data_IF_072167650156
#
_entry.id   IF_072167650156
#
_cell.length_a   1.000
_cell.length_b   1.000
_cell.length_c   1.000
_cell.angle_alpha   90.00
_cell.angle_beta   90.00
_cell.angle_gamma   90.00
#
_symmetry.space_group_name_H-M   'P 1'
#
loop_
_entity.id
_entity.type
_entity.pdbx_description
1 polymer ?
#
# COMPACT_ATOMS: atom_id res chain seq x y z
N UNK A 1 52.20 -1.96 -15.82
CA UNK A 1 50.83 -2.50 -16.87
C UNK A 1 50.51 -2.35 -17.62
N UNK A 2 49.73 -2.94 -18.61
CA UNK A 2 50.08 -2.96 -19.59
C UNK A 2 49.00 -2.08 -19.92
N UNK A 3 48.86 -1.55 -21.43
CA UNK A 3 47.81 -0.20 -21.63
C UNK A 3 46.44 -0.88 -22.23
N UNK A 4 46.81 -2.29 -22.60
CA UNK A 4 45.44 -2.71 -22.85
C UNK A 4 45.06 -3.42 -21.82
N UNK A 5 45.63 -3.68 -20.89
CA UNK A 5 44.95 -4.45 -19.25
C UNK A 5 43.84 -3.17 -18.58
N UNK A 6 44.43 -1.78 -18.79
CA UNK A 6 44.17 -1.11 -17.81
C UNK A 6 42.61 -0.53 -18.84
N UNK A 7 43.41 -0.26 -19.99
CA UNK A 7 41.98 0.08 -20.60
C UNK A 7 40.81 -0.81 -20.88
N UNK A 8 40.72 -1.77 -20.48
CA UNK A 8 39.95 -3.31 -20.47
C UNK A 8 39.29 -2.94 -19.08
N UNK A 9 39.90 -2.72 -17.90
CA UNK A 9 39.58 -1.75 -16.28
C UNK A 9 38.85 -1.11 -16.63
N UNK A 10 39.52 -0.54 -17.22
CA UNK A 10 38.22 1.09 -17.23
C UNK A 10 36.77 1.25 -18.10
N UNK A 11 36.89 0.14 -18.92
CA UNK A 11 35.84 -0.11 -19.62
C UNK A 11 34.58 -0.90 -18.84
N UNK A 12 35.21 -1.94 -17.93
CA UNK A 12 34.88 -2.97 -17.13
C UNK A 12 33.79 -2.15 -16.27
N UNK A 13 34.76 -1.06 -15.38
CA UNK A 13 34.40 -0.01 -14.51
C UNK A 13 32.82 0.77 -14.74
N UNK A 14 33.07 1.37 -16.46
CA UNK A 14 31.90 2.13 -16.80
C UNK A 14 30.70 1.19 -17.56
N UNK A 15 30.59 -0.12 -17.21
CA UNK A 15 29.76 -1.23 -17.84
C UNK A 15 29.64 -1.17 -16.63
N UNK A 16 29.92 -1.96 -15.36
CA UNK A 16 29.40 -1.83 -14.39
C UNK A 16 28.60 -0.92 -13.32
N UNK A 17 28.95 0.21 -13.53
CA UNK A 17 28.40 1.43 -13.26
C UNK A 17 26.79 1.70 -13.98
N UNK A 18 27.45 2.13 -15.21
CA UNK A 18 25.92 2.33 -16.22
C UNK A 18 24.72 0.98 -15.73
N UNK A 19 25.15 -0.18 -15.21
CA UNK A 19 24.06 -1.51 -15.52
C UNK A 19 23.57 -1.30 -13.69
N UNK A 20 24.75 -0.50 -12.65
CA UNK A 20 23.64 -0.55 -11.81
C UNK A 20 22.52 1.10 -11.54
N UNK A 21 23.39 1.54 -11.92
CA UNK A 21 22.54 2.96 -12.49
C UNK A 21 21.15 2.53 -13.17
N UNK A 22 21.35 1.86 -14.27
CA UNK A 22 19.80 1.15 -14.56
C UNK A 22 19.31 0.58 -13.65
N UNK A 23 19.75 -0.52 -13.08
CA UNK A 23 18.61 -0.78 -11.99
C UNK A 23 18.32 -0.34 -11.09
N UNK A 24 19.26 0.62 -10.24
CA UNK A 24 18.96 1.97 -9.29
C UNK A 24 17.44 2.54 -9.65
N UNK A 25 17.70 3.32 -10.90
CA UNK A 25 16.54 4.19 -11.53
C UNK A 25 15.41 3.40 -11.70
N UNK A 26 15.80 1.81 -11.93
CA UNK A 26 14.33 1.28 -12.21
C UNK A 26 13.63 0.29 -11.53
N UNK A 27 14.25 0.26 -9.99
CA UNK A 27 13.73 -0.11 -8.89
C UNK A 27 13.10 1.28 -8.18
N UNK A 28 13.48 2.35 -8.78
CA UNK A 28 13.49 3.78 -7.94
C UNK A 28 11.54 3.97 -8.43
N UNK A 29 11.20 3.60 -10.07
CA UNK A 29 10.03 3.74 -10.68
C UNK A 29 9.56 2.49 -10.40
N UNK A 30 9.65 1.77 -9.47
CA UNK A 30 8.53 0.92 -9.28
C UNK A 30 7.95 0.88 -8.04
N UNK A 31 8.13 2.18 -7.10
CA UNK A 31 7.90 2.60 -5.93
C UNK A 31 7.02 3.86 -5.85
N UNK A 32 7.46 4.26 -7.29
CA UNK A 32 6.67 6.01 -7.40
C UNK A 32 5.28 5.78 -8.20
N UNK A 33 4.09 5.27 -7.42
CA UNK A 33 2.92 5.41 -7.35
C UNK A 33 2.65 6.91 -6.82
N UNK A 34 2.06 7.93 -7.84
CA UNK A 34 1.65 9.09 -7.17
C UNK A 34 0.30 9.04 -6.72
N UNK A 35 0.20 8.72 -4.84
CA UNK A 35 -0.25 8.84 -4.12
C UNK A 35 -0.31 9.95 -4.04
N UNK A 36 -1.64 11.10 -3.50
CA UNK A 36 -2.18 12.19 -2.92
C UNK A 36 -1.81 12.07 -1.64
N UNK A 37 -1.05 13.06 -0.94
CA UNK A 37 -0.86 12.90 0.36
C UNK A 37 -1.36 13.02 1.72
N UNK A 38 -2.83 13.65 1.32
CA UNK A 38 -3.88 12.93 1.93
C UNK A 38 -4.68 11.97 1.78
N UNK A 39 -4.64 11.14 0.99
CA UNK A 39 -4.77 9.60 0.43
C UNK A 39 -3.55 8.67 1.01
N UNK A 40 -2.54 8.77 1.38
CA UNK A 40 -1.56 8.22 2.12
C UNK A 40 -1.75 7.59 3.84
N UNK A 41 -2.22 6.79 3.54
CA UNK A 41 -3.02 6.05 4.73
C UNK A 41 -1.53 4.95 5.28
N UNK A 42 -0.79 4.82 4.55
CA UNK A 42 0.36 3.50 4.55
C UNK A 42 1.43 3.99 5.55
N UNK A 43 1.51 5.04 5.85
CA UNK A 43 2.39 5.56 7.13
C UNK A 43 2.05 6.48 7.69
N UNK A 44 1.19 6.97 8.32
CA UNK A 44 0.16 7.89 9.03
C UNK A 44 -0.24 7.34 10.22
N UNK A 45 0.33 7.85 11.69
CA UNK A 45 0.03 7.60 12.78
C UNK A 45 -1.20 8.03 12.97
N UNK A 46 -1.48 9.20 12.35
CA UNK A 46 -2.65 10.27 12.47
C UNK A 46 -4.15 9.34 12.18
N UNK A 47 -3.60 8.37 10.84
CA UNK A 47 -5.12 7.20 10.60
C UNK A 47 -5.34 5.94 11.49
N UNK A 48 -4.63 5.68 12.38
CA UNK A 48 -4.38 5.00 13.30
C UNK A 48 -5.14 5.13 14.50
N UNK A 49 -5.31 6.66 14.52
CA UNK A 49 -5.92 7.00 15.88
C UNK A 49 -6.56 7.81 15.51
N UNK A 50 -7.28 8.51 14.11
CA UNK A 50 -8.44 9.04 13.96
C UNK A 50 -9.80 7.80 13.67
N UNK A 51 -10.85 8.71 13.83
CA UNK A 51 -12.08 7.49 13.99
C UNK A 51 -12.53 7.43 12.50
N UNK A 52 -13.21 6.14 12.25
CA UNK A 52 -13.60 6.02 10.49
C UNK A 52 -14.28 7.07 10.11
N UNK A 53 -14.04 7.81 8.95
CA UNK A 53 -14.91 8.74 8.30
C UNK A 53 -16.77 8.32 8.33
N UNK A 54 -16.85 6.91 7.94
CA UNK A 54 -18.13 6.36 7.67
C UNK A 54 -19.00 5.89 9.47
N UNK A 55 -18.56 6.00 10.38
CA UNK A 55 -18.50 5.39 11.81
C UNK A 55 -19.98 6.46 12.36
N UNK A 56 -20.46 7.55 11.12
CA UNK A 56 -21.67 8.39 11.19
C UNK A 56 -22.84 7.76 10.89
N UNK A 57 -22.23 6.49 9.35
CA UNK A 57 -23.05 5.80 8.79
C UNK A 57 -23.53 4.35 8.65
N UNK A 58 -22.37 4.01 9.04
CA UNK A 58 -22.50 2.65 9.73
C UNK A 58 -22.06 2.14 10.58
N UNK A 59 -22.97 1.54 11.76
CA UNK A 59 -23.02 0.96 12.95
C UNK A 59 -21.34 0.12 12.88
N UNK A 60 -21.06 -0.88 12.16
CA UNK A 60 -20.34 -1.49 11.65
C UNK A 60 -18.68 -0.76 11.99
N UNK A 61 -19.04 0.55 11.78
CA UNK A 61 -17.58 1.47 11.62
C UNK A 61 -17.66 1.84 12.68
N UNK A 62 -18.15 2.23 13.85
CA UNK A 62 -18.18 2.82 15.22
C UNK A 62 -17.14 2.41 15.62
N UNK A 63 -16.15 2.92 16.46
CA UNK A 63 -14.90 2.98 17.16
C UNK A 63 -13.73 1.88 16.40
N UNK A 64 -14.04 1.96 15.05
CA UNK A 64 -13.03 1.52 14.39
C UNK A 64 -12.42 2.70 13.94
N UNK A 65 -10.65 2.72 13.76
CA UNK A 65 -9.77 3.18 12.72
C UNK A 65 -9.64 3.54 11.76
N UNK A 66 -9.67 4.50 11.34
CA UNK A 66 -9.96 4.82 9.50
C UNK A 66 -8.90 3.78 8.81
N UNK A 67 -7.72 3.63 9.54
CA UNK A 67 -6.59 2.07 8.62
C UNK A 67 -7.75 0.83 9.08
N UNK A 68 -8.04 0.17 10.21
CA UNK A 68 -9.32 -0.65 10.35
C UNK A 68 -10.39 -0.74 9.20
N UNK A 69 -11.06 0.55 8.91
CA UNK A 69 -12.32 0.85 8.23
C UNK A 69 -11.90 0.39 6.56
N UNK A 70 -10.70 0.76 6.63
CA UNK A 70 -10.32 1.06 5.21
C UNK A 70 -9.80 -0.78 4.79
N UNK A 71 -9.18 -1.76 5.70
CA UNK A 71 -9.20 -2.83 5.86
C UNK A 71 -10.31 -4.00 5.94
N UNK A 72 -11.24 -3.34 6.43
CA UNK A 72 -13.03 -4.26 6.52
C UNK A 72 -13.38 -4.02 5.45
N UNK A 73 -13.58 -2.78 4.81
CA UNK A 73 -13.70 -2.12 3.43
C UNK A 73 -13.14 -2.90 2.31
N UNK A 74 -12.20 -3.21 2.07
CA UNK A 74 -11.07 -3.91 1.47
C UNK A 74 -11.82 -5.21 1.45
N UNK A 75 -11.74 -5.91 2.12
CA UNK A 75 -12.34 -7.32 3.08
C UNK A 75 -13.86 -7.69 2.25
N UNK A 76 -14.77 -6.54 2.51
CA UNK A 76 -16.30 -7.24 2.45
C UNK A 76 -16.78 -6.71 0.94
N UNK A 77 -15.81 -5.94 0.54
CA UNK A 77 -15.49 -6.11 -1.34
C UNK A 77 -15.14 -6.97 -2.29
N UNK A 78 -14.19 -7.85 -1.24
CA UNK A 78 -13.99 -9.17 -1.95
C UNK A 78 -14.88 -10.14 -1.51
N UNK A 79 -16.17 -9.98 -1.19
CA UNK A 79 -17.03 -11.20 -0.71
C UNK A 79 -17.44 -12.07 0.09
N UNK A 80 -16.47 -11.77 1.53
CA UNK A 80 -16.11 -12.44 2.65
C UNK A 80 -17.19 -12.02 3.57
N UNK A 81 -17.52 -12.84 4.55
CA UNK A 81 -18.94 -12.96 5.00
C UNK A 81 -19.11 -11.53 5.82
N UNK A 82 -20.73 -11.81 5.49
CA UNK A 82 -21.34 -10.97 6.54
C UNK A 82 -20.78 -11.13 8.36
N UNK A 83 -20.43 -9.90 9.33
CA UNK A 83 -20.27 -10.41 10.73
C UNK A 83 -22.10 -11.21 11.34
N UNK A 84 -21.80 -11.72 12.32
CA UNK A 84 -22.65 -12.49 12.96
C UNK A 84 -23.40 -11.31 13.13
N UNK A 85 -23.34 -10.47 13.81
CA UNK A 85 -24.75 -9.43 14.31
C UNK A 85 -25.41 -8.97 12.59
N UNK A 86 -24.48 -8.61 11.18
CA UNK A 86 -25.06 -8.61 10.48
C UNK A 86 -25.98 -9.41 10.00
N UNK A 87 -25.63 -10.73 10.01
CA UNK A 87 -26.61 -12.20 9.84
C UNK A 87 -27.95 -12.07 10.26
N UNK A 88 -27.64 -11.55 11.89
CA UNK A 88 -29.16 -11.84 12.58
C UNK A 88 -29.68 -10.58 11.81
N UNK A 89 -29.28 -9.49 11.80
CA UNK A 89 -30.01 -7.98 11.35
C UNK A 89 -30.37 -8.69 9.71
N UNK A 90 -30.35 -8.71 8.92
CA UNK A 90 -30.62 -9.80 7.58
C UNK A 90 -31.81 -10.91 7.54
N UNK A 91 -31.69 -11.58 8.80
CA UNK A 91 -32.94 -13.06 8.68
C UNK A 91 -34.28 -11.63 9.23
N UNK A 92 -33.69 -10.89 10.50
CA UNK A 92 -34.89 -10.11 10.73
C UNK A 92 -35.40 -9.41 10.15
N UNK A 93 -34.75 -8.80 8.77
CA UNK A 93 -35.09 -7.49 8.02
C UNK A 93 -36.28 -8.07 6.94
N UNK A 94 -36.13 -9.49 6.95
CA UNK A 94 -36.75 -10.16 5.66
C UNK A 94 -37.63 -11.59 6.38
N UNK A 95 -38.00 -11.47 7.62
CA UNK A 95 -39.54 -12.23 7.70
C UNK A 95 -40.82 -11.37 8.42
#
# INVERSE_FOLDING_TARGET
MDKYKTQNILYAGIAATSIYLLLKNYKKQKNTYWIYKDHDIRNSVEVDHRESPNAAYDDAEIGLSELDATYRAEWTSMGYPLTNRELEENENKYS
#
